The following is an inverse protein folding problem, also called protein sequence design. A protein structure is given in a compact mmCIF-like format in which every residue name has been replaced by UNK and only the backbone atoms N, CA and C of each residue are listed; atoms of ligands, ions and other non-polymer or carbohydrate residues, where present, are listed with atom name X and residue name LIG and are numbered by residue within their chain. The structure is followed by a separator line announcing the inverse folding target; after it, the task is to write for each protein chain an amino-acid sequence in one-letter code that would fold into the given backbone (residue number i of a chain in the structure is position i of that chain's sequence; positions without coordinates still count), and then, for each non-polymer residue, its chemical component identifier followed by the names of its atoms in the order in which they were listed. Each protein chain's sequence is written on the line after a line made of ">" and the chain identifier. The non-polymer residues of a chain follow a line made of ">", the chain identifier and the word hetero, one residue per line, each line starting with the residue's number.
data_IF_978716187486
#
_entry.id   IF_978716187486
#
_cell.length_a   1.000
_cell.length_b   1.000
_cell.length_c   1.000
_cell.angle_alpha   90.00
_cell.angle_beta   90.00
_cell.angle_gamma   90.00
#
_symmetry.space_group_name_H-M   'P 1'
#
loop_
_entity.id
_entity.type
_entity.pdbx_description
1 polymer ?
#
# COMPACT_ATOMS: atom_id res chain seq x y z
N UNK A 1 -6.53 -40.79 24.76
CA UNK A 1 -5.92 -40.62 23.77
C UNK A 1 -6.89 -39.64 22.64
N UNK A 2 -6.82 -38.34 23.10
CA UNK A 2 -7.13 -37.83 21.49
C UNK A 2 -6.17 -37.23 20.61
N UNK A 3 -6.04 -37.81 19.22
CA UNK A 3 -5.31 -37.41 18.24
C UNK A 3 -6.15 -35.99 17.71
N UNK A 4 -5.18 -35.02 17.67
CA UNK A 4 -5.56 -33.60 17.56
C UNK A 4 -5.10 -33.59 16.26
N UNK A 5 -6.29 -34.16 15.28
CA UNK A 5 -6.37 -33.61 13.72
C UNK A 5 -5.97 -32.03 13.76
N UNK A 6 -4.76 -32.22 13.44
CA UNK A 6 -3.85 -30.46 12.50
C UNK A 6 -4.56 -30.48 11.04
N UNK A 7 -5.89 -30.87 11.08
CA UNK A 7 -6.97 -30.27 9.90
C UNK A 7 -6.17 -28.80 9.45
N UNK A 8 -4.37 -28.37 9.42
CA UNK A 8 -4.70 -27.34 8.99
C UNK A 8 -4.14 -27.09 7.40
N UNK A 9 -5.05 -26.76 6.67
CA UNK A 9 -5.51 -26.65 5.11
C UNK A 9 -4.44 -26.30 4.45
N UNK A 10 -3.76 -27.31 4.05
CA UNK A 10 -1.99 -27.17 3.31
C UNK A 10 -2.23 -25.95 2.47
N UNK A 11 -0.77 -25.57 2.29
CA UNK A 11 -0.84 -24.06 1.16
C UNK A 11 -1.23 -24.63 -0.07
N UNK A 12 -0.95 -25.86 -0.80
CA UNK A 12 -1.74 -26.30 -1.91
C UNK A 12 -2.79 -26.79 -1.88
N UNK A 13 -3.58 -27.16 -0.68
CA UNK A 13 -5.46 -26.95 -0.76
C UNK A 13 -5.41 -24.96 -1.09
N UNK A 14 -5.20 -25.05 -0.41
CA UNK A 14 -5.70 -23.58 -0.78
C UNK A 14 -5.69 -23.15 -1.99
N UNK A 15 -4.45 -23.18 -2.49
CA UNK A 15 -4.03 -22.67 -3.89
C UNK A 15 -5.14 -23.41 -4.41
N UNK A 16 -4.99 -24.82 -4.66
CA UNK A 16 -6.37 -25.60 -5.21
C UNK A 16 -8.00 -25.05 -5.01
N UNK A 17 -8.04 -24.77 -3.47
CA UNK A 17 -9.39 -24.15 -3.74
C UNK A 17 -9.54 -22.87 -4.49
N UNK A 18 -8.45 -22.05 -4.12
CA UNK A 18 -8.60 -20.65 -5.06
C UNK A 18 -8.70 -20.80 -6.64
N UNK A 19 -7.99 -22.02 -7.31
CA UNK A 19 -8.01 -22.42 -8.69
C UNK A 19 -9.43 -22.64 -8.94
N UNK A 20 -10.15 -23.51 -8.01
CA UNK A 20 -11.58 -24.17 -8.32
C UNK A 20 -12.24 -23.10 -8.31
N UNK A 21 -12.53 -22.47 -7.31
CA UNK A 21 -13.23 -21.26 -6.83
C UNK A 21 -13.43 -20.36 -8.02
N UNK A 22 -12.14 -19.70 -8.32
CA UNK A 22 -11.94 -19.27 -9.93
C UNK A 22 -12.71 -19.67 -10.93
N UNK A 23 -12.66 -20.74 -11.59
CA UNK A 23 -12.82 -21.84 -12.30
C UNK A 23 -14.23 -21.38 -12.26
N UNK A 24 -14.80 -22.02 -11.62
CA UNK A 24 -16.69 -21.96 -11.37
C UNK A 24 -16.95 -20.50 -11.83
N UNK A 25 -16.31 -19.74 -10.65
CA UNK A 25 -16.81 -18.11 -10.78
C UNK A 25 -16.41 -18.13 -12.66
N UNK A 26 -15.82 -18.06 -13.21
CA UNK A 26 -15.40 -17.88 -14.48
C UNK A 26 -16.79 -18.69 -15.53
N UNK A 27 -16.95 -19.94 -14.86
CA UNK A 27 -17.95 -21.06 -15.74
C UNK A 27 -18.93 -20.03 -15.66
N UNK A 28 -19.67 -19.69 -14.17
CA UNK A 28 -20.77 -18.97 -14.03
C UNK A 28 -21.16 -18.01 -14.63
N UNK A 29 -20.16 -16.66 -14.86
CA UNK A 29 -20.38 -15.43 -15.76
C UNK A 29 -20.13 -16.15 -17.32
N UNK A 30 -19.88 -17.18 -17.62
CA UNK A 30 -19.43 -17.53 -19.08
C UNK A 30 -21.17 -17.57 -19.44
N UNK A 31 -21.40 -18.86 -18.83
CA UNK A 31 -22.96 -19.18 -18.60
C UNK A 31 -24.39 -18.26 -18.19
N UNK A 32 -23.91 -17.43 -17.63
CA UNK A 32 -24.98 -16.03 -17.57
C UNK A 32 -24.93 -15.15 -18.21
N UNK A 33 -24.01 -14.34 -18.77
CA UNK A 33 -23.52 -13.56 -19.38
C UNK A 33 -23.20 -13.33 -21.16
N UNK A 34 -22.86 -14.68 -21.68
CA UNK A 34 -22.61 -14.79 -22.81
C UNK A 34 -21.04 -14.06 -22.63
N UNK A 35 -20.92 -14.66 -24.02
CA UNK A 35 -19.30 -14.50 -24.46
C UNK A 35 -18.57 -13.25 -24.58
N UNK A 36 -19.41 -12.28 -25.29
CA UNK A 36 -18.25 -11.17 -24.73
C UNK A 36 -18.24 -10.44 -23.52
N UNK A 37 -19.01 -10.92 -22.63
CA UNK A 37 -19.02 -10.34 -21.13
C UNK A 37 -17.31 -11.33 -20.38
N UNK A 38 -18.04 -12.77 -20.52
CA UNK A 38 -16.48 -13.23 -20.37
C UNK A 38 -15.09 -13.10 -20.91
N UNK A 39 -14.86 -12.28 -22.16
CA UNK A 39 -14.24 -11.87 -22.64
C UNK A 39 -13.61 -10.77 -21.90
N UNK A 40 -14.42 -9.72 -21.60
CA UNK A 40 -14.78 -8.62 -21.08
C UNK A 40 -13.88 -8.68 -19.51
N UNK A 41 -14.52 -9.34 -18.87
CA UNK A 41 -13.79 -9.95 -17.76
C UNK A 41 -12.56 -11.03 -17.80
N UNK A 42 -12.51 -11.38 -18.46
CA UNK A 42 -10.94 -11.86 -18.45
C UNK A 42 -9.99 -11.03 -18.68
N UNK A 43 -10.25 -9.96 -19.84
CA UNK A 43 -9.63 -8.89 -20.29
C UNK A 43 -9.42 -7.74 -18.73
N UNK A 44 -10.59 -7.88 -18.06
CA UNK A 44 -10.14 -6.77 -16.73
C UNK A 44 -9.45 -7.55 -16.22
N UNK A 45 -9.15 -8.72 -15.70
CA UNK A 45 -8.65 -9.25 -14.91
C UNK A 45 -7.17 -9.46 -15.24
N UNK A 46 -6.93 -9.36 -16.24
CA UNK A 46 -5.12 -9.66 -17.02
C UNK A 46 -4.84 -8.14 -16.78
N UNK A 47 -5.20 -7.08 -16.98
CA UNK A 47 -4.74 -5.93 -16.79
C UNK A 47 -5.25 -5.46 -15.50
N UNK A 48 -6.03 -6.47 -14.40
CA UNK A 48 -5.83 -5.99 -13.22
C UNK A 48 -4.40 -6.77 -12.29
N UNK A 49 -4.27 -7.84 -13.10
CA UNK A 49 -3.46 -8.41 -12.45
C UNK A 49 -2.01 -7.76 -12.92
N UNK A 50 -1.65 -7.25 -13.96
CA UNK A 50 -0.61 -6.70 -14.93
C UNK A 50 -0.55 -5.55 -14.22
N UNK A 51 -1.34 -4.84 -13.97
CA UNK A 51 -1.57 -3.78 -12.61
C UNK A 51 -0.91 -3.56 -11.08
N UNK A 52 -0.91 -4.61 -10.58
CA UNK A 52 -0.77 -5.24 -9.37
C UNK A 52 0.89 -5.67 -9.20
N UNK A 53 1.24 -6.44 -10.71
CA UNK A 53 2.28 -6.88 -11.00
C UNK A 53 2.95 -5.72 -11.68
N UNK A 54 2.96 -4.76 -11.86
CA UNK A 54 3.65 -3.40 -12.59
C UNK A 54 3.87 -2.57 -11.52
N UNK A 55 2.94 -2.64 -10.49
CA UNK A 55 2.99 -1.65 -9.17
C UNK A 55 4.12 -2.20 -8.15
N UNK A 56 3.89 -3.89 -7.85
CA UNK A 56 4.61 -4.58 -6.70
C UNK A 56 5.93 -4.39 -7.68
N UNK A 57 6.12 -4.94 -8.36
CA UNK A 57 7.53 -4.88 -9.23
C UNK A 57 8.07 -3.20 -9.47
N UNK A 58 7.84 -2.37 -8.86
CA UNK A 58 8.30 -0.97 -8.85
C UNK A 58 8.85 -0.58 -7.53
N UNK A 59 8.34 -1.54 -6.66
CA UNK A 59 9.14 -1.60 -5.33
C UNK A 59 9.86 -2.37 -4.98
N UNK A 60 11.01 -1.95 -4.41
CA UNK A 60 12.42 -3.54 -4.13
C UNK A 60 11.24 -3.72 -2.66
N UNK A 61 11.28 -5.22 -2.99
CA UNK A 61 10.93 -5.75 -1.37
C UNK A 61 11.02 -5.11 0.07
N UNK A 62 10.23 -4.92 0.37
CA UNK A 62 10.34 -3.96 2.32
C UNK A 62 9.44 -5.89 2.03
N UNK A 63 10.27 -6.22 3.64
CA UNK A 63 10.02 -7.23 4.11
C UNK A 63 8.61 -7.06 4.66
N UNK A 64 7.37 -8.21 4.59
CA UNK A 64 6.05 -7.67 5.06
C UNK A 64 5.57 -7.91 6.26
N UNK A 65 5.11 -6.57 7.22
CA UNK A 65 4.77 -6.86 7.88
C UNK A 65 2.43 -6.28 7.48
N UNK A 66 2.29 -7.61 7.51
CA UNK A 66 0.42 -7.77 6.87
C UNK A 66 -0.25 -6.63 7.95
N UNK A 67 -0.15 -5.53 6.85
CA UNK A 67 -1.53 -4.56 7.27
C UNK A 67 -2.29 -4.15 5.93
N UNK A 68 -3.54 -3.92 6.03
CA UNK A 68 -4.58 -3.52 4.90
C UNK A 68 -4.81 -2.23 4.27
N UNK A 69 -4.26 -1.90 3.70
CA UNK A 69 -4.23 -0.22 2.61
C UNK A 69 -3.61 0.56 2.92
N UNK A 70 -2.69 0.91 2.26
CA UNK A 70 -2.27 2.52 1.56
C UNK A 70 -1.93 2.38 -0.16
N UNK A 71 -2.64 2.81 -1.09
CA UNK A 71 -1.85 3.37 -2.09
C UNK A 71 -0.64 4.51 -1.71
N UNK A 72 0.40 4.30 -2.57
CA UNK A 72 1.18 5.94 -3.13
C UNK A 72 1.73 6.71 -2.03
N UNK A 73 3.06 6.67 -2.53
CA UNK A 73 3.92 7.67 -2.67
C UNK A 73 5.18 7.18 -2.57
N UNK A 74 6.15 7.38 -3.43
CA UNK A 74 7.34 7.72 -3.46
C UNK A 74 8.88 7.84 -2.36
N UNK A 75 9.49 6.55 -2.99
CA UNK A 75 10.60 6.75 -1.99
C UNK A 75 11.38 8.22 -2.29
N UNK A 76 10.81 9.29 -1.64
CA UNK A 76 11.40 10.37 -1.34
C UNK A 76 11.08 10.88 -0.32
N UNK A 77 12.27 11.00 0.73
CA UNK A 77 12.36 11.58 1.58
C UNK A 77 10.49 11.33 2.74
N UNK A 78 11.28 10.26 3.41
CA UNK A 78 9.53 9.78 4.56
C UNK A 78 9.26 11.42 5.14
N UNK A 79 7.54 11.68 4.75
CA UNK A 79 6.87 12.85 5.14
C UNK A 79 6.93 12.90 6.82
N UNK A 80 7.98 13.69 7.03
CA UNK A 80 7.56 13.92 8.82
C UNK A 80 6.42 13.69 9.17
N UNK A 81 5.41 13.96 8.41
CA UNK A 81 4.20 13.48 9.27
C UNK A 81 3.94 12.08 9.19
N UNK A 82 4.12 11.22 8.44
CA UNK A 82 4.51 10.15 7.92
C UNK A 82 5.12 9.21 9.37
N UNK A 83 6.41 10.08 9.33
CA UNK A 83 7.03 9.11 10.09
C UNK A 83 6.25 9.59 11.58
N UNK A 84 6.14 10.63 12.08
CA UNK A 84 4.82 10.66 13.82
C UNK A 84 4.14 9.81 13.43
N UNK A 85 3.58 10.07 12.82
CA UNK A 85 1.77 8.75 12.48
C UNK A 85 2.38 7.12 12.83
N UNK A 86 3.89 6.83 11.91
CA UNK A 86 4.45 4.78 12.45
C UNK A 86 4.64 5.07 13.81
N UNK A 87 4.98 6.01 14.95
CA UNK A 87 5.74 6.04 16.31
C UNK A 87 4.27 5.94 17.09
N UNK A 88 3.18 6.90 16.85
CA UNK A 88 1.94 6.55 17.32
C UNK A 88 1.02 5.15 17.22
N UNK A 89 1.10 4.61 16.02
CA UNK A 89 1.05 3.12 15.79
C UNK A 89 1.61 2.49 16.23
N UNK A 90 2.67 2.49 16.47
CA UNK A 90 3.25 1.50 17.41
C UNK A 90 3.34 1.66 19.23
N UNK A 91 2.33 2.79 19.17
CA UNK A 91 2.61 2.96 20.94
C UNK A 91 3.52 4.08 21.80
N UNK A 92 4.50 4.48 20.74
CA UNK A 92 5.59 5.09 21.31
C UNK A 92 5.29 6.52 21.57
N UNK A 93 4.27 6.96 21.59
CA UNK A 93 3.35 7.95 21.35
C UNK A 93 2.20 8.28 21.73
N UNK A 94 1.92 9.16 23.11
CA UNK A 94 0.36 9.26 23.43
C UNK A 94 -0.02 10.24 22.47
N UNK A 95 -1.46 10.39 22.10
CA UNK A 95 -2.00 10.91 21.46
C UNK A 95 -2.11 12.63 21.48
N UNK A 96 -2.22 12.63 22.39
CA UNK A 96 -1.58 14.29 23.50
C UNK A 96 -0.10 14.80 22.85
N UNK A 97 0.41 13.89 22.74
CA UNK A 97 1.85 14.57 21.87
C UNK A 97 2.00 14.26 20.54
N UNK A 98 0.94 13.14 19.84
CA UNK A 98 0.54 13.04 18.57
C UNK A 98 -0.16 14.06 18.13
N UNK A 99 -1.15 14.94 18.78
CA UNK A 99 -1.63 16.18 18.20
C UNK A 99 -0.37 17.51 18.71
N UNK A 100 0.35 17.50 19.35
CA UNK A 100 0.77 18.75 19.45
C UNK A 100 2.49 18.38 18.75
N UNK A 101 2.79 17.77 18.48
CA UNK A 101 3.75 17.61 17.86
C UNK A 101 2.89 18.20 15.91
N UNK A 102 1.88 17.18 15.89
CA UNK A 102 1.41 17.48 14.38
C UNK A 102 1.48 18.76 14.18
N UNK A 103 0.75 20.04 15.37
CA UNK A 103 0.73 21.28 15.17
C UNK A 103 1.40 21.99 14.91
N UNK A 104 2.64 21.52 15.80
CA UNK A 104 4.25 22.20 15.22
C UNK A 104 4.43 22.04 14.00
N UNK A 105 4.08 20.61 13.39
CA UNK A 105 4.39 20.64 12.05
C UNK A 105 3.99 21.20 11.02
N UNK A 106 2.60 21.80 11.09
CA UNK A 106 1.66 22.33 10.42
C UNK A 106 2.24 23.97 10.29
N UNK A 107 2.06 24.20 11.64
CA UNK A 107 2.95 25.60 11.99
C UNK A 107 3.86 26.05 10.86
N UNK A 108 4.77 25.12 11.34
CA UNK A 108 6.38 25.28 10.78
C UNK A 108 6.21 25.06 9.00
N UNK A 109 5.56 24.48 8.39
CA UNK A 109 5.04 24.28 6.89
C UNK A 109 4.41 25.48 6.64
N UNK A 110 3.44 26.22 7.54
CA UNK A 110 3.09 27.30 6.74
C UNK A 110 3.56 28.80 7.09
N UNK A 111 5.04 28.47 7.64
CA UNK A 111 5.67 29.44 7.81
C UNK A 111 6.65 29.52 6.64
N UNK A 112 6.98 28.12 6.70
CA UNK A 112 7.93 27.86 5.63
C UNK A 112 7.49 28.43 3.81
N UNK A 113 5.96 27.93 3.85
CA UNK A 113 5.48 28.97 2.53
C UNK A 113 5.30 29.89 2.49
N UNK A 114 4.85 31.08 3.92
CA UNK A 114 4.93 32.34 3.53
C UNK A 114 6.13 33.07 3.69
N UNK A 115 6.68 32.47 3.81
CA UNK A 115 8.57 32.58 3.61
C UNK A 115 8.80 32.79 2.22
N UNK A 116 8.24 31.70 1.07
CA UNK A 116 9.05 31.56 0.20
C UNK A 116 10.16 31.30 0.06
N UNK A 117 10.21 30.42 1.23
CA UNK A 117 11.90 29.31 1.14
C UNK A 117 11.78 28.25 0.20
N UNK A 118 11.88 28.38 -1.03
CA UNK A 118 12.45 27.54 -1.81
C UNK A 118 14.01 27.48 -1.59
N UNK A 119 14.43 26.44 -1.34
CA UNK A 119 15.81 26.28 -0.85
C UNK A 119 16.39 25.97 -1.49
N UNK A 120 16.40 26.64 -2.88
CA UNK A 120 17.24 26.57 -4.15
C UNK A 120 18.23 27.13 -4.64
N UNK A 121 18.34 29.07 -3.55
CA UNK A 121 18.95 29.88 -4.01
C UNK A 121 20.45 30.01 -3.32
N UNK A 122 21.02 29.57 -2.18
CA UNK A 122 22.15 29.69 -1.20
C UNK A 122 23.79 29.22 -1.48
N UNK A 123 23.44 28.81 -2.18
CA UNK A 123 25.01 28.35 -3.28
C UNK A 123 25.03 29.00 -4.46
N UNK A 124 25.68 30.06 -4.14
CA UNK A 124 27.12 30.85 -5.40
C UNK A 124 27.32 32.17 -4.65
N UNK A 125 28.57 32.10 -4.59
CA UNK A 125 29.85 33.13 -4.37
C UNK A 125 29.46 34.68 -4.21
N UNK A 126 30.01 35.08 -3.03
CA UNK A 126 30.83 35.57 -2.45
C UNK A 126 32.14 35.76 -3.50
N UNK A 127 31.41 36.09 -5.00
CA UNK A 127 32.28 36.73 -5.77
C UNK A 127 33.25 38.06 -5.33
N UNK A 128 34.50 38.20 -5.76
CA UNK A 128 35.10 39.16 -5.47
C UNK A 128 35.24 40.74 -6.36
#
# INVERSE_FOLDING_TARGET
>A
MAEDSDDGYSLAELFVLKFVLADVLIIFVLLFAGVWYAIGLAALFVVSTFLVWYLTNRDPPRPEAATVGASETADTAVDPVTKLQNRYAAGELSEAEFEAKLERLIDANERAERAGIETEGLELERSN
#
